data_IF_798388641968
#
_entry.id   IF_798388641968
#
_cell.length_a   1.000
_cell.length_b   1.000
_cell.length_c   1.000
_cell.angle_alpha   90.00
_cell.angle_beta   90.00
_cell.angle_gamma   90.00
#
_symmetry.space_group_name_H-M   'P 1'
#
loop_
_entity.id
_entity.type
_entity.pdbx_description
1 polymer ?
#
# COMPACT_ATOMS: atom_id res chain seq x y z
N UNK A 1 -42.04 1.53 -22.46
CA UNK A 1 -40.62 0.85 -22.56
C UNK A 1 -40.13 -1.04 -22.68
N UNK A 2 -39.99 -1.51 -23.50
CA UNK A 2 -39.65 -2.77 -23.83
C UNK A 2 -38.30 -3.29 -23.17
N UNK A 3 -39.19 -4.29 -22.59
CA UNK A 3 -37.88 -5.20 -21.74
C UNK A 3 -37.21 -6.15 -22.64
N UNK A 4 -36.19 -5.97 -22.92
CA UNK A 4 -34.88 -7.03 -24.02
C UNK A 4 -33.97 -7.91 -23.05
N UNK A 5 -33.95 -8.97 -23.54
CA UNK A 5 -32.84 -9.86 -23.13
C UNK A 5 -33.63 -10.52 -22.08
N UNK A 6 -34.66 -10.42 -21.18
CA UNK A 6 -34.66 -10.85 -19.95
C UNK A 6 -35.45 -12.72 -19.81
N UNK A 7 -35.46 -13.13 -21.12
CA UNK A 7 -35.27 -14.36 -21.06
C UNK A 7 -33.76 -15.08 -21.81
N UNK A 8 -32.70 -14.26 -21.59
CA UNK A 8 -31.71 -14.42 -21.70
C UNK A 8 -30.88 -14.55 -20.85
N UNK A 9 -30.52 -16.23 -20.65
CA UNK A 9 -29.81 -16.40 -19.71
C UNK A 9 -28.10 -15.37 -19.86
N UNK A 10 -27.64 -15.48 -20.33
CA UNK A 10 -26.77 -15.00 -21.03
C UNK A 10 -26.29 -13.43 -20.25
N UNK A 11 -27.09 -12.59 -20.12
CA UNK A 11 -27.65 -11.38 -19.98
C UNK A 11 -27.39 -11.34 -18.35
N UNK A 12 -28.22 -12.16 -17.80
CA UNK A 12 -28.04 -12.30 -16.66
C UNK A 12 -26.50 -13.14 -15.72
N UNK A 13 -26.05 -13.68 -16.04
CA UNK A 13 -24.45 -13.93 -16.20
C UNK A 13 -23.98 -13.22 -16.30
N UNK A 14 -24.00 -12.79 -17.58
CA UNK A 14 -23.35 -11.31 -17.81
C UNK A 14 -23.06 -9.81 -16.57
N UNK A 15 -24.29 -9.93 -16.28
CA UNK A 15 -24.27 -8.74 -15.14
C UNK A 15 -23.94 -9.22 -13.85
N UNK A 16 -24.15 -10.67 -13.54
CA UNK A 16 -23.54 -10.99 -12.50
C UNK A 16 -21.77 -11.06 -12.10
N UNK A 17 -21.08 -11.46 -13.24
CA UNK A 17 -19.97 -11.24 -13.59
C UNK A 17 -19.40 -9.98 -13.63
N UNK A 18 -20.38 -8.95 -14.02
CA UNK A 18 -19.71 -7.64 -13.81
C UNK A 18 -19.63 -7.11 -12.36
N UNK A 19 -20.18 -8.21 -11.69
CA UNK A 19 -20.49 -7.53 -10.02
C UNK A 19 -19.21 -6.87 -9.35
N UNK A 20 -18.46 -8.29 -9.32
CA UNK A 20 -16.93 -8.36 -8.70
C UNK A 20 -16.11 -6.62 -9.24
N UNK A 21 -15.94 -6.66 -10.67
CA UNK A 21 -15.48 -5.70 -10.96
C UNK A 21 -15.82 -4.03 -10.30
N UNK A 22 -17.12 -4.30 -10.10
CA UNK A 22 -17.49 -2.85 -9.70
C UNK A 22 -16.85 -2.83 -7.78
N UNK A 23 -16.72 -3.70 -7.20
CA UNK A 23 -16.15 -3.90 -6.15
C UNK A 23 -14.65 -3.69 -5.96
N UNK A 24 -14.13 -4.04 -6.98
CA UNK A 24 -13.11 -3.99 -7.26
C UNK A 24 -12.32 -2.14 -7.44
N UNK A 25 -12.68 -1.87 -8.12
CA UNK A 25 -12.71 -0.37 -8.56
C UNK A 25 -12.84 0.37 -7.19
N UNK A 26 -13.98 0.12 -6.28
CA UNK A 26 -14.39 0.32 -4.89
C UNK A 26 -13.55 0.56 -4.23
N UNK A 27 -12.77 -0.97 -4.08
CA UNK A 27 -11.94 -1.11 -2.85
C UNK A 27 -10.43 -0.52 -3.87
N UNK A 28 -10.03 -0.51 -4.60
CA UNK A 28 -8.96 -0.11 -4.79
C UNK A 28 -8.72 1.57 -4.47
N UNK A 29 -9.84 2.08 -4.86
CA UNK A 29 -9.96 3.33 -4.82
C UNK A 29 -9.76 3.59 -2.79
N UNK A 30 -10.68 2.86 -2.12
CA UNK A 30 -10.85 3.01 -0.44
C UNK A 30 -9.54 2.99 0.42
N UNK A 31 -8.57 2.12 -0.91
CA UNK A 31 -6.75 1.93 -0.28
C UNK A 31 -6.55 3.13 -1.02
N UNK A 32 -6.30 3.64 -1.60
CA UNK A 32 -5.80 5.24 -2.35
C UNK A 32 -6.39 6.33 -1.21
N UNK A 33 -7.18 6.64 -0.75
CA UNK A 33 -8.07 7.57 0.24
C UNK A 33 -8.46 7.25 1.47
N UNK A 34 -8.40 7.94 2.13
CA UNK A 34 -9.64 8.00 3.42
C UNK A 34 -10.89 8.25 3.27
N UNK A 35 -11.84 7.35 3.63
CA UNK A 35 -13.43 7.34 3.50
C UNK A 35 -13.55 8.49 4.57
N UNK A 36 -14.71 9.10 4.26
CA UNK A 36 -15.68 9.55 5.59
C UNK A 36 -16.71 9.07 6.03
N UNK A 37 -17.29 7.89 5.38
CA UNK A 37 -18.28 6.84 5.96
C UNK A 37 -17.38 5.23 5.82
N UNK A 38 -17.87 4.34 6.58
CA UNK A 38 -17.23 3.21 6.63
C UNK A 38 -17.17 2.53 4.94
N UNK A 39 -16.37 1.63 5.28
CA UNK A 39 -15.94 1.05 4.01
C UNK A 39 -16.62 0.20 3.04
N UNK A 40 -17.97 -0.58 4.16
CA UNK A 40 -19.03 -1.32 3.77
C UNK A 40 -20.02 -0.09 2.78
N UNK A 41 -20.30 0.65 4.17
CA UNK A 41 -21.39 1.70 2.97
C UNK A 41 -20.82 2.12 1.85
N UNK A 42 -20.05 2.67 1.15
CA UNK A 42 -19.07 2.94 0.28
C UNK A 42 -19.25 1.95 -0.99
N UNK A 43 -18.65 0.67 -0.61
CA UNK A 43 -18.66 -0.22 -1.36
C UNK A 43 -20.73 -0.04 -1.77
N UNK A 44 -21.50 -0.48 -1.35
CA UNK A 44 -22.94 -0.76 -1.64
C UNK A 44 -23.45 0.84 -2.02
N UNK A 45 -22.69 1.95 -2.05
CA UNK A 45 -23.40 3.13 -2.59
C UNK A 45 -22.54 2.93 -4.41
N UNK A 46 -21.52 2.49 -4.27
CA UNK A 46 -20.58 2.47 -5.37
C UNK A 46 -21.10 1.33 -6.40
N UNK A 47 -21.53 0.25 -5.75
CA UNK A 47 -22.19 -0.80 -6.06
C UNK A 47 -23.59 -0.85 -6.89
N UNK A 48 -24.47 0.31 -6.20
CA UNK A 48 -25.46 0.54 -6.18
C UNK A 48 -25.69 1.32 -7.91
N UNK A 49 -25.01 2.54 -7.39
CA UNK A 49 -24.64 3.69 -8.94
C UNK A 49 -24.05 2.43 -10.29
N UNK A 50 -22.89 1.87 -9.90
CA UNK A 50 -22.96 1.30 -11.14
C UNK A 50 -24.44 0.05 -11.79
N UNK A 51 -25.20 -0.64 -10.82
CA UNK A 51 -26.29 -1.53 -10.95
C UNK A 51 -27.20 -0.75 -12.21
N UNK A 52 -27.27 0.54 -11.47
CA UNK A 52 -28.11 1.73 -11.92
C UNK A 52 -28.02 2.10 -13.31
N UNK A 53 -26.47 1.98 -13.95
CA UNK A 53 -26.02 1.91 -14.85
C UNK A 53 -26.39 0.53 -16.10
N UNK A 54 -25.71 -0.50 -15.74
CA UNK A 54 -25.70 -1.83 -16.21
C UNK A 54 -27.34 -2.49 -16.77
N UNK A 55 -28.65 -2.35 -15.52
CA UNK A 55 -29.26 -2.79 -15.38
C UNK A 55 -30.14 -2.32 -16.70
N UNK A 56 -30.06 -1.01 -17.05
CA UNK A 56 -30.88 -0.33 -17.91
C UNK A 56 -30.32 -0.25 -19.31
N UNK A 57 -29.11 -0.50 -19.39
CA UNK A 57 -28.49 -0.93 -20.76
C UNK A 57 -28.66 -2.29 -21.48
N UNK A 58 -28.52 -3.32 -20.44
CA UNK A 58 -28.53 -4.81 -20.67
C UNK A 58 -30.30 -5.22 -20.75
N UNK A 59 -31.67 -4.63 -20.53
CA UNK A 59 -32.38 -4.90 -19.91
C UNK A 59 -33.56 -4.16 -20.50
N UNK A 60 -32.71 -2.75 -20.84
CA UNK A 60 -33.82 -1.87 -22.01
C UNK A 60 -33.43 -1.01 -23.06
N UNK A 61 -32.39 -1.70 -23.66
CA UNK A 61 -31.91 -1.13 -24.85
C UNK A 61 -31.40 0.15 -24.84
N UNK A 62 -31.36 0.50 -23.63
CA UNK A 62 -30.91 2.07 -23.74
C UNK A 62 -29.69 2.12 -23.76
N UNK A 63 -28.91 2.00 -25.04
CA UNK A 63 -27.60 3.10 -25.41
C UNK A 63 -27.57 4.46 -25.84
N UNK A 64 -27.36 4.94 -24.82
CA UNK A 64 -27.28 6.67 -24.74
C UNK A 64 -25.63 6.96 -24.42
N UNK A 65 -25.11 7.10 -25.56
CA UNK A 65 -23.39 7.93 -25.79
C UNK A 65 -23.14 8.60 -24.69
N UNK A 66 -23.58 9.44 -24.39
CA UNK A 66 -23.75 10.46 -23.40
C UNK A 66 -23.68 9.93 -21.86
N UNK A 67 -24.70 9.09 -21.70
CA UNK A 67 -24.74 8.51 -20.61
C UNK A 67 -23.70 7.79 -19.52
N UNK A 68 -22.45 7.30 -20.40
CA UNK A 68 -21.12 7.01 -19.89
C UNK A 68 -20.74 7.90 -19.27
N UNK A 69 -20.49 9.19 -19.96
CA UNK A 69 -19.72 10.50 -19.07
C UNK A 69 -20.81 10.96 -17.87
N UNK A 70 -21.91 10.92 -17.84
CA UNK A 70 -22.70 11.08 -16.93
C UNK A 70 -22.23 10.42 -15.87
N UNK A 71 -22.37 9.24 -16.41
CA UNK A 71 -22.17 7.83 -14.84
C UNK A 71 -21.01 8.13 -14.19
N UNK A 72 -19.40 8.43 -15.23
CA UNK A 72 -18.14 8.51 -14.89
C UNK A 72 -18.05 9.98 -14.21
N UNK A 73 -18.81 11.12 -14.17
CA UNK A 73 -19.22 12.20 -13.53
C UNK A 73 -19.79 11.87 -12.09
N UNK A 74 -21.00 10.97 -11.93
CA UNK A 74 -21.71 10.66 -11.11
C UNK A 74 -20.61 9.39 -9.68
N UNK A 75 -20.04 9.00 -10.59
CA UNK A 75 -18.86 8.08 -9.89
C UNK A 75 -18.01 8.95 -9.26
N UNK A 76 -17.40 9.86 -10.18
CA UNK A 76 -16.29 11.26 -9.24
C UNK A 76 -16.86 11.62 -8.34
N UNK A 77 -17.97 12.45 -8.56
CA UNK A 77 -18.85 13.15 -7.60
C UNK A 77 -19.04 12.24 -6.12
N UNK A 78 -19.19 10.92 -6.45
CA UNK A 78 -19.39 9.52 -5.28
C UNK A 78 -18.08 9.84 -4.39
N UNK A 79 -17.32 9.71 -5.45
CA UNK A 79 -16.05 9.10 -4.81
C UNK A 79 -15.41 10.08 -4.00
N UNK A 80 -15.80 11.87 -4.30
CA UNK A 80 -15.49 13.03 -3.60
C UNK A 80 -16.05 13.27 -2.53
N UNK A 81 -17.64 13.01 -2.11
CA UNK A 81 -18.28 12.81 -1.44
C UNK A 81 -18.01 12.45 -0.24
N UNK A 82 -17.63 11.11 -1.05
CA UNK A 82 -17.65 9.69 0.55
C UNK A 82 -16.32 9.70 0.81
N UNK A 83 -15.12 10.20 0.20
CA UNK A 83 -13.96 10.33 0.75
C UNK A 83 -13.29 12.08 1.15
N UNK A 84 -12.03 12.24 1.67
CA UNK A 84 -11.87 13.17 2.40
C UNK A 84 -10.76 13.39 1.23
N UNK A 85 -10.62 12.94 -0.01
CA UNK A 85 -9.90 13.43 -1.31
C UNK A 85 -10.38 14.79 -2.00
N UNK A 86 -9.53 15.83 -2.45
CA UNK A 86 -10.04 16.77 -3.11
C UNK A 86 -10.66 16.34 -4.83
N UNK A 87 -11.40 16.71 -5.28
CA UNK A 87 -12.24 16.31 -6.46
C UNK A 87 -11.01 15.91 -7.47
N UNK A 88 -9.95 16.72 -7.38
CA UNK A 88 -9.01 16.58 -8.72
C UNK A 88 -8.11 15.34 -8.58
N UNK A 89 -8.55 14.85 -7.07
CA UNK A 89 -7.69 13.26 -6.92
C UNK A 89 -8.55 11.99 -7.42
N UNK A 90 -10.07 12.23 -7.02
CA UNK A 90 -11.14 11.63 -7.46
C UNK A 90 -10.87 11.23 -9.12
N UNK A 91 -10.68 12.58 -9.79
CA UNK A 91 -10.95 12.78 -11.46
C UNK A 91 -9.97 12.04 -11.74
N UNK A 92 -8.32 12.20 -11.32
CA UNK A 92 -7.36 11.86 -11.79
C UNK A 92 -6.80 9.85 -11.73
N UNK A 93 -7.57 9.64 -10.30
CA UNK A 93 -8.07 8.31 -10.12
C UNK A 93 -8.53 7.39 -11.22
N UNK A 94 -9.81 8.36 -11.22
CA UNK A 94 -11.14 7.37 -12.24
C UNK A 94 -10.64 7.75 -13.68
N UNK A 95 -9.48 8.60 -14.20
CA UNK A 95 -9.24 8.71 -15.16
C UNK A 95 -8.05 7.36 -15.63
N UNK A 96 -7.38 7.06 -14.73
CA UNK A 96 -6.02 6.01 -14.85
C UNK A 96 -7.55 4.77 -14.83
N UNK A 97 -7.95 4.83 -14.11
CA UNK A 97 -8.66 3.54 -13.86
C UNK A 97 -9.87 3.39 -15.31
N UNK A 98 -10.38 4.36 -15.82
CA UNK A 98 -11.24 4.00 -16.74
C UNK A 98 -10.12 3.51 -18.12
N UNK A 99 -8.23 3.96 -18.39
CA UNK A 99 -7.44 3.27 -19.30
C UNK A 99 -7.39 2.07 -19.13
N UNK A 100 -6.95 2.12 -18.06
CA UNK A 100 -6.98 0.65 -17.59
C UNK A 100 -8.16 -0.26 -17.99
N UNK A 101 -9.77 -0.45 -17.58
CA UNK A 101 -10.24 -0.97 -18.33
C UNK A 101 -10.52 -1.21 -19.53
N UNK A 102 -10.36 0.20 -20.47
CA UNK A 102 -10.46 0.34 -21.92
C UNK A 102 -9.37 -0.45 -22.83
N UNK A 103 -8.01 -0.60 -22.13
CA UNK A 103 -6.81 -1.14 -22.70
C UNK A 103 -7.29 -2.69 -22.59
N UNK A 104 -7.51 -3.13 -20.73
CA UNK A 104 -8.26 -4.66 -20.54
C UNK A 104 -9.37 -4.85 -21.72
N UNK A 105 -10.28 -4.27 -22.16
CA UNK A 105 -11.29 -4.22 -22.75
C UNK A 105 -10.88 -4.74 -24.48
N UNK A 106 -10.03 -3.59 -24.50
CA UNK A 106 -9.37 -4.03 -26.36
C UNK A 106 -8.69 -5.04 -25.98
N UNK A 107 -8.17 -5.16 -25.33
CA UNK A 107 -6.80 -6.49 -25.40
C UNK A 107 -7.72 -7.92 -25.77
N UNK A 108 -8.90 -8.18 -24.59
CA UNK A 108 -9.76 -9.26 -24.46
C UNK A 108 -10.85 -9.07 -25.83
N UNK A 109 -10.58 -7.84 -26.53
CA UNK A 109 -11.39 -8.10 -27.92
C UNK A 109 -10.38 -8.50 -28.91
N UNK A 110 -9.34 -7.95 -28.63
CA UNK A 110 -8.09 -8.51 -30.01
C UNK A 110 -8.38 -10.28 -29.48
N UNK A 111 -8.18 -10.69 -28.63
CA UNK A 111 -7.79 -11.98 -28.05
C UNK A 111 -9.12 -12.64 -28.59
N UNK A 112 -10.94 -12.39 -28.82
CA UNK A 112 -11.87 -12.90 -28.95
C UNK A 112 -11.97 -12.84 -30.46
N UNK A 113 -11.29 -11.86 -31.13
CA UNK A 113 -11.48 -10.96 -32.39
C UNK A 113 -10.95 -12.60 -33.69
N UNK A 114 -10.08 -12.48 -32.93
CA UNK A 114 -9.21 -13.72 -33.73
C UNK A 114 -9.48 -15.01 -33.66
N UNK A 115 -10.72 -15.52 -32.60
CA UNK A 115 -11.02 -16.74 -32.47
C UNK A 115 -12.88 -16.27 -33.26
N UNK A 116 -13.01 -15.47 -32.94
CA UNK A 116 -14.73 -15.52 -33.32
C UNK A 116 -14.92 -15.39 -34.88
N UNK A 117 -13.54 -14.60 -35.59
CA UNK A 117 -13.86 -14.93 -36.94
C UNK A 117 -13.76 -15.99 -37.81
N UNK A 118 -12.78 -17.27 -37.32
CA UNK A 118 -12.57 -18.14 -37.71
C UNK A 118 -13.58 -19.32 -37.28
N UNK A 119 -14.99 -19.03 -36.51
CA UNK A 119 -15.60 -20.30 -35.84
C UNK A 119 -17.12 -19.98 -36.02
N UNK A 120 -17.30 -18.86 -36.29
CA UNK A 120 -18.55 -18.72 -36.18
C UNK A 120 -19.92 -17.33 -36.93
N UNK A 121 -19.00 -16.57 -37.60
CA UNK A 121 -19.43 -15.38 -38.13
C UNK A 121 -19.77 -14.45 -37.43
N UNK A 122 -20.61 -13.11 -37.93
CA UNK A 122 -20.92 -11.86 -37.19
C UNK A 122 -22.23 -12.33 -36.65
N UNK A 123 -22.37 -13.02 -35.42
CA UNK A 123 -24.00 -12.74 -35.06
C UNK A 123 -24.50 -11.33 -34.57
N UNK A 124 -26.03 -10.96 -34.53
CA UNK A 124 -26.06 -10.11 -33.89
C UNK A 124 -26.50 -9.63 -32.89
N UNK A 125 -26.92 -11.27 -32.07
CA UNK A 125 -27.07 -11.01 -30.33
C UNK A 125 -26.13 -10.51 -29.11
N UNK A 126 -26.32 -9.55 -28.96
CA UNK A 126 -25.13 -8.80 -27.97
C UNK A 126 -24.77 -9.45 -26.66
N UNK A 127 -25.37 -10.80 -26.20
CA UNK A 127 -25.31 -11.56 -25.23
C UNK A 127 -25.16 -13.01 -25.33
N UNK A 128 -23.88 -13.17 -25.43
CA UNK A 128 -23.46 -14.75 -25.99
C UNK A 128 -23.06 -15.08 -25.10
N UNK A 129 -22.47 -16.69 -24.77
CA UNK A 129 -21.59 -17.21 -23.62
C UNK A 129 -20.22 -16.74 -24.08
N UNK A 130 -19.73 -16.76 -25.59
CA UNK A 130 -18.13 -15.73 -25.60
C UNK A 130 -18.24 -14.94 -24.69
N UNK A 131 -19.12 -13.57 -24.71
CA UNK A 131 -18.88 -12.50 -24.12
C UNK A 131 -18.96 -12.48 -22.76
N UNK A 132 -19.71 -13.73 -21.66
CA UNK A 132 -19.72 -14.04 -20.31
C UNK A 132 -18.64 -14.65 -20.10
N UNK A 133 -17.73 -15.34 -20.71
CA UNK A 133 -16.19 -16.10 -20.69
C UNK A 133 -15.57 -14.73 -20.88
N UNK A 134 -15.55 -13.49 -21.79
CA UNK A 134 -15.16 -12.49 -22.15
C UNK A 134 -14.89 -11.26 -20.44
N UNK A 135 -16.53 -11.20 -19.83
CA UNK A 135 -16.32 -10.77 -18.71
C UNK A 135 -15.37 -11.13 -17.38
N UNK A 136 -15.89 -12.77 -17.30
CA UNK A 136 -15.17 -13.07 -16.46
C UNK A 136 -13.51 -12.92 -16.73
N UNK A 137 -13.09 -13.00 -17.35
CA UNK A 137 -11.74 -12.57 -18.07
C UNK A 137 -11.17 -11.42 -17.40
N UNK A 138 -12.09 -10.49 -17.53
CA UNK A 138 -12.05 -9.19 -17.53
C UNK A 138 -12.21 -9.27 -16.08
N UNK A 139 -12.82 -9.64 -14.95
CA UNK A 139 -12.82 -9.57 -14.00
C UNK A 139 -11.89 -10.00 -12.97
N UNK A 140 -11.01 -10.92 -13.41
CA UNK A 140 -9.73 -11.78 -12.87
C UNK A 140 -8.31 -10.97 -13.17
N UNK A 141 -8.54 -10.23 -14.32
CA UNK A 141 -7.38 -9.72 -14.90
C UNK A 141 -7.56 -8.04 -13.84
N UNK A 142 -8.82 -7.52 -13.88
CA UNK A 142 -9.24 -6.59 -13.63
C UNK A 142 -8.22 -6.12 -12.01
N UNK A 143 -8.85 -7.44 -11.34
CA UNK A 143 -8.36 -7.07 -9.59
C UNK A 143 -6.77 -6.89 -9.65
N UNK A 144 -5.42 -7.84 -10.07
CA UNK A 144 -4.05 -7.07 -10.01
C UNK A 144 -3.58 -6.26 -10.48
N UNK A 145 -4.46 -5.52 -11.70
CA UNK A 145 -4.05 -4.21 -12.36
C UNK A 145 -4.88 -3.17 -11.24
N UNK A 146 -5.79 -3.38 -10.59
CA UNK A 146 -6.19 -2.28 -9.91
C UNK A 146 -5.60 -2.39 -8.43
N UNK A 147 -4.99 -3.62 -8.42
CA UNK A 147 -3.97 -3.23 -6.98
C UNK A 147 -2.50 -2.89 -7.65
N UNK A 148 -2.03 -3.15 -8.16
CA UNK A 148 -1.13 -1.90 -9.44
C UNK A 148 -1.35 -0.56 -8.88
N UNK A 149 -2.59 -0.14 -9.53
CA UNK A 149 -2.97 1.41 -9.47
C UNK A 149 -2.52 1.49 -8.20
N UNK A 150 -3.47 1.15 -7.32
CA UNK A 150 -3.23 1.43 -5.98
C UNK A 150 -1.83 1.70 -5.14
N UNK A 151 -0.96 0.77 -6.18
CA UNK A 151 0.23 0.91 -5.19
C UNK A 151 1.09 1.32 -5.65
N UNK A 152 1.11 1.54 -7.11
CA UNK A 152 1.81 2.99 -7.87
C UNK A 152 0.80 4.31 -6.97
N UNK A 153 -0.27 4.41 -7.08
CA UNK A 153 -0.28 5.93 -6.12
C UNK A 153 0.04 5.97 -4.71
N UNK A 154 0.10 4.92 -3.81
CA UNK A 154 0.45 5.25 -2.21
C UNK A 154 1.72 5.53 -2.33
N UNK A 155 2.53 4.69 -3.67
CA UNK A 155 4.38 5.01 -3.60
C UNK A 155 4.27 6.88 -4.24
N UNK A 156 3.48 7.32 -4.81
CA UNK A 156 3.45 8.61 -5.26
C UNK A 156 3.19 9.39 -4.35
N UNK A 157 1.93 8.73 -3.50
CA UNK A 157 1.88 9.74 -1.98
C UNK A 157 2.77 9.66 -1.12
N UNK A 158 3.58 9.22 -1.07
CA UNK A 158 4.99 8.77 -0.26
C UNK A 158 4.42 8.01 1.14
N UNK A 159 3.11 7.12 1.19
CA UNK A 159 3.07 6.28 1.95
C UNK A 159 3.69 5.03 1.93
N UNK A 160 4.12 5.19 3.14
CA UNK A 160 5.17 3.95 3.64
C UNK A 160 4.19 2.27 2.91
N UNK A 161 5.09 1.72 1.90
CA UNK A 161 4.31 0.73 1.40
C UNK A 161 4.88 -0.53 1.80
N UNK A 162 4.02 -1.69 1.42
CA UNK A 162 4.41 -2.78 1.48
C UNK A 162 5.24 -3.31 0.14
N UNK A 163 6.23 -3.94 -0.06
CA UNK A 163 7.06 -4.87 -0.91
C UNK A 163 5.87 -5.35 -1.79
N UNK A 164 5.69 -4.82 -2.76
CA UNK A 164 4.37 -5.90 -3.99
C UNK A 164 5.35 -7.39 -3.85
N UNK A 165 4.67 -8.20 -3.67
CA UNK A 165 5.08 -9.80 -3.82
C UNK A 165 4.55 -10.21 -5.31
N UNK A 166 5.26 -9.93 -6.36
CA UNK A 166 5.00 -10.93 -7.24
C UNK A 166 4.06 -11.78 -7.51
N UNK A 167 3.93 -12.83 -6.37
CA UNK A 167 3.62 -13.81 -6.34
C UNK A 167 1.85 -13.84 -6.21
N UNK A 168 1.31 -12.68 -6.09
CA UNK A 168 0.20 -11.82 -6.10
C UNK A 168 -0.50 -12.41 -7.19
N UNK A 169 0.57 -12.32 -8.40
CA UNK A 169 0.02 -12.48 -10.12
C UNK A 169 -0.36 -13.94 -10.45
N UNK A 170 0.35 -14.89 -9.71
CA UNK A 170 -0.17 -16.50 -9.99
C UNK A 170 -1.10 -17.03 -10.00
N UNK A 171 -1.85 -16.18 -8.83
CA UNK A 171 -3.13 -16.73 -8.90
C UNK A 171 -4.20 -16.21 -10.07
N UNK A 172 -4.16 -14.94 -10.51
CA UNK A 172 -4.66 -14.65 -11.68
C UNK A 172 -4.79 -15.47 -12.98
N UNK A 173 -3.29 -15.53 -13.28
CA UNK A 173 -2.80 -16.46 -14.08
C UNK A 173 -2.83 -18.22 -14.02
N UNK A 174 -3.23 -18.57 -13.16
CA UNK A 174 -3.86 -19.76 -13.15
C UNK A 174 -5.40 -19.88 -13.37
N UNK A 175 -6.28 -18.75 -13.22
CA UNK A 175 -7.38 -18.71 -13.13
C UNK A 175 -7.90 -18.26 -15.03
N UNK A 176 -6.72 -17.58 -15.81
CA UNK A 176 -7.14 -17.47 -16.78
C UNK A 176 -6.73 -18.92 -17.86
N UNK A 177 -5.70 -19.20 -17.17
CA UNK A 177 -5.17 -20.71 -18.14
C UNK A 177 -6.68 -21.95 -17.67
N UNK A 178 -7.16 -21.69 -16.95
CA UNK A 178 -8.08 -22.49 -16.33
C UNK A 178 -9.41 -22.14 -17.25
N UNK A 179 -9.67 -21.20 -17.22
CA UNK A 179 -10.61 -20.88 -18.19
C UNK A 179 -10.81 -20.67 -19.46
N UNK A 180 -9.31 -20.24 -20.00
CA UNK A 180 -8.92 -20.79 -21.40
C UNK A 180 -8.54 -22.50 -21.36
N UNK A 181 -8.34 -23.56 -20.87
CA UNK A 181 -8.42 -24.95 -21.08
C UNK A 181 -9.97 -25.65 -20.48
N UNK A 182 -10.56 -24.62 -19.52
CA UNK A 182 -12.37 -24.95 -20.06
C UNK A 182 -12.72 -24.58 -21.25
N UNK A 183 -12.83 -23.49 -21.98
CA UNK A 183 -12.97 -22.70 -23.51
C UNK A 183 -12.50 -23.71 -24.36
N UNK A 184 -11.55 -24.18 -24.20
CA UNK A 184 -10.85 -24.96 -25.46
C UNK A 184 -11.44 -26.67 -25.29
N UNK A 185 -11.69 -27.33 -24.02
CA UNK A 185 -11.55 -28.63 -23.98
C UNK A 185 -13.40 -28.92 -23.98
N UNK A 186 -14.27 -28.16 -23.77
CA UNK A 186 -15.66 -28.03 -24.20
C UNK A 186 -16.16 -27.62 -25.40
N UNK A 187 -15.10 -28.42 -26.69
CA UNK A 187 -15.87 -28.33 -28.05
C UNK A 187 -16.99 -28.78 -28.02
N UNK A 188 -18.07 -28.56 -29.05
CA UNK A 188 -19.28 -29.07 -29.26
C UNK A 188 -19.55 -30.14 -29.25
N UNK A 189 -18.65 -30.93 -29.39
CA UNK A 189 -18.37 -32.52 -29.89
C UNK A 189 -18.56 -33.44 -28.47
N UNK A 190 -17.44 -33.04 -27.33
CA UNK A 190 -17.11 -33.80 -26.36
C UNK A 190 -18.83 -33.42 -25.34
N UNK A 191 -19.85 -32.53 -25.26
CA UNK A 191 -20.80 -32.13 -24.79
C UNK A 191 -21.81 -32.80 -24.89
N UNK A 192 -21.75 -33.07 -26.79
CA UNK A 192 -22.75 -34.34 -27.08
C UNK A 192 -23.17 -35.42 -26.35
N UNK A 193 -21.42 -35.90 -26.08
CA UNK A 193 -21.34 -37.05 -26.36
C UNK A 193 -21.57 -37.15 -24.30
N UNK A 194 -21.47 -36.57 -23.45
CA UNK A 194 -21.65 -36.28 -22.37
C UNK A 194 -23.26 -36.19 -21.66
N UNK A 195 -23.35 -35.51 -22.99
CA UNK A 195 -25.20 -35.00 -22.01
C UNK A 195 -24.77 -33.87 -20.78
N UNK A 196 -24.09 -33.32 -20.42
CA UNK A 196 -23.93 -32.34 -19.84
C UNK A 196 -24.50 -30.66 -20.63
N UNK A 197 -25.25 -29.84 -19.71
CA UNK A 197 -25.68 -29.09 -20.18
C UNK A 197 -24.65 -27.91 -19.99
N UNK A 198 -24.24 -27.15 -21.24
CA UNK A 198 -23.28 -26.46 -21.83
C UNK A 198 -23.52 -25.11 -20.29
N UNK A 199 -25.39 -24.45 -20.13
CA UNK A 199 -25.39 -23.70 -19.65
C UNK A 199 -25.17 -23.44 -18.02
N UNK A 200 -25.46 -25.17 -17.73
CA UNK A 200 -25.01 -25.27 -16.19
C UNK A 200 -23.69 -25.59 -15.80
N UNK A 201 -22.80 -25.75 -16.49
CA UNK A 201 -21.45 -26.19 -16.30
C UNK A 201 -21.10 -24.94 -16.23
N UNK A 202 -21.41 -23.84 -17.35
CA UNK A 202 -21.12 -22.38 -17.21
C UNK A 202 -21.38 -21.72 -15.81
N UNK A 203 -22.82 -21.54 -15.62
CA UNK A 203 -23.02 -20.79 -14.44
C UNK A 203 -22.29 -21.48 -12.95
N UNK A 204 -22.27 -22.39 -13.07
CA UNK A 204 -21.28 -23.03 -11.86
C UNK A 204 -19.80 -22.44 -12.23
N UNK A 205 -19.25 -22.32 -13.24
CA UNK A 205 -18.25 -22.02 -13.37
C UNK A 205 -17.93 -20.67 -12.60
N UNK A 206 -18.99 -19.91 -13.27
CA UNK A 206 -18.82 -18.42 -13.13
C UNK A 206 -18.99 -17.94 -11.65
N UNK A 207 -19.66 -18.68 -10.73
CA UNK A 207 -20.11 -18.44 -9.51
C UNK A 207 -18.66 -18.99 -8.46
N UNK A 208 -17.92 -20.49 -9.16
CA UNK A 208 -16.41 -20.42 -8.33
C UNK A 208 -15.68 -18.99 -8.98
N UNK A 209 -15.34 -18.66 -9.75
CA UNK A 209 -14.87 -17.98 -9.91
C UNK A 209 -14.96 -16.80 -9.59
N UNK A 210 -16.16 -15.64 -9.53
CA UNK A 210 -16.62 -14.65 -8.74
C UNK A 210 -16.08 -15.06 -7.58
N UNK A 211 -16.01 -16.29 -6.64
CA UNK A 211 -16.25 -16.10 -5.20
C UNK A 211 -14.38 -16.26 -5.09
N UNK A 212 -13.87 -16.86 -5.84
CA UNK A 212 -12.45 -16.83 -5.82
C UNK A 212 -11.85 -15.97 -5.80
N UNK A 213 -12.35 -14.46 -7.15
CA UNK A 213 -11.67 -13.32 -7.14
C UNK A 213 -11.96 -12.17 -5.38
N UNK A 214 -13.20 -12.69 -5.66
CA UNK A 214 -13.48 -12.29 -3.85
C UNK A 214 -12.82 -12.84 -2.87
N UNK A 215 -12.10 -13.66 -2.65
CA UNK A 215 -11.43 -14.70 -1.55
C UNK A 215 -10.32 -13.88 -1.93
N UNK A 216 -9.53 -13.65 -3.24
CA UNK A 216 -8.27 -13.37 -3.56
C UNK A 216 -8.14 -11.31 -2.99
N UNK A 217 -9.40 -11.11 -3.44
CA UNK A 217 -9.44 -9.41 -2.81
C UNK A 217 -9.03 -9.25 -1.32
N UNK A 218 -9.68 -10.29 -0.85
CA UNK A 218 -9.47 -10.62 0.83
C UNK A 218 -7.97 -11.01 1.05
N UNK A 219 -7.37 -12.03 0.40
CA UNK A 219 -6.06 -12.27 0.67
C UNK A 219 -5.16 -11.24 0.65
N UNK A 220 -5.28 -10.45 -0.55
CA UNK A 220 -4.08 -9.28 -0.59
C UNK A 220 -4.27 -8.19 0.16
N UNK A 221 -5.85 -8.12 0.73
CA UNK A 221 -5.88 -7.22 1.81
C UNK A 221 -5.18 -7.29 2.70
N UNK A 222 -5.32 -8.45 3.65
CA UNK A 222 -5.02 -9.38 4.62
C UNK A 222 -3.03 -9.38 4.60
N UNK A 223 -2.85 -9.89 3.71
CA UNK A 223 -1.37 -9.54 3.54
C UNK A 223 -0.96 -8.11 3.25
N UNK A 224 -1.58 -7.21 2.95
CA UNK A 224 -1.25 -5.98 2.55
C UNK A 224 -1.15 -5.48 4.58
N UNK A 225 -2.40 -5.66 5.65
CA UNK A 225 -2.30 -5.38 6.91
C UNK A 225 -1.04 -5.76 7.33
N UNK A 226 -0.59 -7.16 7.17
CA UNK A 226 0.46 -7.66 7.48
C UNK A 226 1.75 -7.19 7.48
N UNK A 227 1.97 -6.81 6.35
CA UNK A 227 3.45 -6.46 5.76
C UNK A 227 3.42 -4.72 6.53
N UNK A 228 1.68 -3.88 6.71
CA UNK A 228 1.98 -2.52 7.09
C UNK A 228 2.32 -2.61 9.03
N UNK A 229 1.71 -4.02 9.79
CA UNK A 229 2.25 -4.19 10.87
C UNK A 229 3.62 -5.05 10.86
N UNK A 230 4.26 -5.50 9.79
CA UNK A 230 5.73 -6.14 10.07
C UNK A 230 6.40 -4.34 9.79
N UNK A 231 6.30 -3.59 8.92
CA UNK A 231 6.86 -2.66 8.86
C UNK A 231 7.03 -1.36 10.35
N UNK A 232 5.75 -1.54 11.13
CA UNK A 232 5.41 -0.93 12.09
C UNK A 232 6.18 -1.69 13.13
N UNK A 233 6.48 -3.14 13.53
CA UNK A 233 7.03 -3.42 14.49
C UNK A 233 8.73 -3.63 14.03
N UNK A 234 9.12 -3.43 12.92
CA UNK A 234 10.23 -3.48 12.38
C UNK A 234 10.84 -2.08 13.10
N UNK A 235 10.13 -1.14 12.53
CA UNK A 235 10.57 0.82 13.29
C UNK A 235 10.41 0.54 14.57
N UNK A 236 9.68 0.00 15.36
CA UNK A 236 10.04 0.05 16.32
C UNK A 236 11.08 -0.80 17.44
N UNK A 237 11.40 -1.35 16.72
CA UNK A 237 12.48 -2.75 17.28
C UNK A 237 13.74 -1.87 17.11
N UNK A 238 13.79 -0.66 15.48
CA UNK A 238 14.78 -0.10 15.28
C UNK A 238 14.95 1.10 16.15
N UNK A 239 13.67 1.69 16.77
CA UNK A 239 13.39 2.72 17.72
C UNK A 239 14.54 2.26 19.03
N UNK A 240 13.84 1.29 19.75
CA UNK A 240 14.07 0.42 20.98
C UNK A 240 15.89 0.74 20.50
N UNK A 241 16.54 -0.50 19.60
CA UNK A 241 17.47 -0.39 19.75
C UNK A 241 18.41 0.83 20.09
N UNK A 242 18.12 1.89 19.05
CA UNK A 242 18.65 3.33 19.23
C UNK A 242 18.73 3.66 20.31
N UNK A 243 17.90 3.84 21.36
CA UNK A 243 17.36 3.92 22.65
C UNK A 243 18.91 3.21 23.62
N UNK A 244 18.52 1.47 23.31
CA UNK A 244 19.35 0.82 24.09
C UNK A 244 20.82 1.17 23.88
N UNK A 245 21.12 1.86 22.73
CA UNK A 245 22.96 2.45 22.49
C UNK A 245 22.42 3.43 22.96
N UNK A 246 21.85 4.33 23.54
CA UNK A 246 22.21 5.90 23.82
C UNK A 246 22.43 5.18 25.47
N UNK A 247 21.39 4.57 25.96
CA UNK A 247 21.40 4.30 27.33
C UNK A 247 22.62 3.90 28.00
N UNK A 248 23.50 3.23 26.93
CA UNK A 248 24.67 2.44 27.12
C UNK A 248 25.73 4.04 27.13
N UNK A 249 25.75 4.79 25.94
CA UNK A 249 26.27 5.87 25.92
C UNK A 249 26.66 6.80 27.35
N UNK A 250 25.05 7.41 27.92
CA UNK A 250 25.12 7.83 28.97
C UNK A 250 25.61 7.06 30.35
N UNK A 251 25.49 5.41 30.49
CA UNK A 251 26.14 4.57 31.56
C UNK A 251 27.73 4.99 31.25
N UNK A 252 28.58 4.70 30.14
CA UNK A 252 29.88 5.11 29.97
C UNK A 252 29.49 6.57 30.31
N UNK A 253 29.32 8.01 30.16
CA UNK A 253 29.33 9.07 31.02
C UNK A 253 29.40 9.32 31.92
N UNK A 254 27.98 8.63 32.55
CA UNK A 254 28.35 8.48 34.40
C UNK A 254 29.11 7.84 34.98
N UNK A 255 29.88 6.69 34.70
CA UNK A 255 31.06 5.67 35.09
C UNK A 255 32.03 7.03 34.97
N UNK A 256 32.33 7.90 33.91
CA UNK A 256 33.68 8.47 33.93
C UNK A 256 33.13 9.76 35.23
N UNK A 257 31.84 10.58 34.96
CA UNK A 257 31.69 11.18 35.90
C UNK A 257 31.71 10.69 37.46
N UNK A 258 31.99 9.66 37.64
CA UNK A 258 31.81 8.95 38.55
C UNK A 258 33.15 8.59 38.96
N UNK A 259 34.42 8.36 38.16
CA UNK A 259 35.98 8.40 38.47
C UNK A 259 36.58 9.55 38.36
N UNK A 260 35.73 10.41 38.07
CA UNK A 260 36.32 12.01 38.00
C UNK A 260 35.96 12.01 39.72
N UNK A 261 34.73 12.21 39.91
CA UNK A 261 34.21 12.07 41.60
C UNK A 261 34.79 11.72 42.26
N UNK A 262 35.44 10.23 42.00
CA UNK A 262 36.44 9.59 43.13
C UNK A 262 37.23 10.37 43.20
N UNK A 263 38.27 10.43 41.95
CA UNK A 263 39.74 10.98 42.05
C UNK A 263 40.00 12.45 42.86
N UNK A 264 38.68 13.46 42.70
CA UNK A 264 38.55 14.34 43.44
C UNK A 264 38.73 14.14 45.10
N UNK A 265 37.82 13.27 44.96
CA UNK A 265 37.52 13.07 46.95
C UNK A 265 38.92 12.86 47.42
N UNK A 266 39.93 11.74 46.45
CA UNK A 266 40.85 11.19 47.12
C UNK A 266 42.07 11.83 47.15
N UNK A 267 42.08 13.03 46.08
CA UNK A 267 43.36 14.08 46.30
C UNK A 267 42.60 15.21 47.31
N UNK A 268 41.50 15.57 47.24
CA UNK A 268 40.86 16.46 48.98
C UNK A 268 41.41 15.61 50.42
N UNK A 269 40.86 14.16 49.99
CA UNK A 269 41.34 13.59 51.42
C UNK A 269 42.78 13.59 52.05
N UNK A 270 43.89 13.48 50.39
CA UNK A 270 45.41 13.82 50.38
C UNK A 270 45.65 15.39 50.96
N UNK A 271 45.25 16.13 50.68
CA UNK A 271 45.24 17.40 51.26
C UNK A 271 44.94 17.91 52.47
N UNK A 272 43.98 17.13 53.05
CA UNK A 272 43.71 17.32 54.27
C UNK A 272 44.03 16.73 55.49
N UNK A 273 45.13 15.83 54.85
CA UNK A 273 45.89 14.64 55.58
C UNK A 273 47.15 15.70 55.86
N UNK A 274 47.74 16.19 54.49
CA UNK A 274 48.98 16.52 54.46
C UNK A 274 48.26 18.49 55.17
N UNK A 275 47.62 19.36 55.72
CA UNK A 275 47.49 20.53 55.82
C UNK A 275 47.30 19.73 57.85
N UNK A 276 46.56 18.61 57.90
CA UNK A 276 46.62 18.26 59.36
C UNK A 276 48.05 18.01 60.27
N UNK A 277 49.26 17.38 58.84
CA UNK A 277 50.15 16.45 59.20
C UNK A 277 51.41 18.05 59.59
N UNK A 278 51.02 19.48 59.20
CA UNK A 278 52.05 20.45 58.74
C UNK A 278 52.51 20.42 57.29
N UNK A 279 52.41 19.67 56.56
CA UNK A 279 52.74 19.84 55.29
C UNK A 279 52.51 21.25 54.15
N UNK A 280 52.21 22.22 54.60
CA UNK A 280 51.60 23.26 53.89
C UNK A 280 52.48 23.44 52.64
N UNK A 281 53.51 23.48 52.45
CA UNK A 281 54.00 23.41 50.97
C UNK A 281 53.51 22.67 49.79
N UNK A 282 53.53 20.88 50.42
CA UNK A 282 52.94 20.24 49.63
C UNK A 282 51.35 20.06 49.20
N UNK A 283 50.71 20.68 50.09
CA UNK A 283 49.83 20.79 50.02
C UNK A 283 49.03 21.74 49.25
N UNK A 284 49.69 22.81 49.36
CA UNK A 284 49.44 23.64 48.05
C UNK A 284 49.99 23.69 46.77
N UNK A 285 50.99 22.82 46.97
CA UNK A 285 50.95 22.48 45.33
C UNK A 285 50.36 21.46 44.72
N UNK A 286 49.99 20.24 45.75
CA UNK A 286 48.47 19.43 45.02
C UNK A 286 47.25 20.34 45.19
N UNK A 287 46.96 21.38 45.79
CA UNK A 287 46.05 22.12 45.11
C UNK A 287 46.03 22.86 43.84
N UNK A 288 46.98 23.22 43.50
CA UNK A 288 47.61 23.79 42.40
C UNK A 288 47.35 22.92 41.07
N UNK A 289 47.74 21.54 41.36
CA UNK A 289 47.46 20.45 39.83
C UNK A 289 45.70 20.23 40.43
N UNK A 290 45.20 20.36 41.37
CA UNK A 290 43.88 20.06 41.20
C UNK A 290 43.21 21.64 40.42
N UNK A 291 43.39 22.73 40.48
CA UNK A 291 42.67 23.93 39.96
C UNK A 291 43.35 23.86 38.37
N UNK A 292 44.32 23.21 38.08
CA UNK A 292 44.77 23.24 36.67
C UNK A 292 44.27 22.10 36.02
N UNK A 293 43.46 20.86 36.87
CA UNK A 293 42.89 19.91 35.99
C UNK A 293 41.62 20.13 36.15
N UNK A 294 40.82 21.08 37.14
CA UNK A 294 39.70 21.68 36.90
C UNK A 294 39.46 22.91 36.02
N UNK A 295 40.72 23.50 35.77
CA UNK A 295 40.09 24.42 34.63
C UNK A 295 40.22 23.97 33.08
N UNK A 296 40.87 22.75 33.13
CA UNK A 296 40.86 22.11 31.79
C UNK A 296 39.99 21.42 31.48
N UNK A 297 39.02 21.05 33.03
CA UNK A 297 37.76 20.59 32.05
C UNK A 297 36.88 21.36 32.09
N UNK A 298 36.71 22.83 31.96
CA UNK A 298 35.83 23.96 31.93
C UNK A 298 35.58 23.49 30.57
N UNK A 299 34.56 23.80 30.02
CA UNK A 299 34.27 23.59 28.71
C UNK A 299 33.62 25.85 28.43
N UNK A 300 34.81 26.02 27.86
CA UNK A 300 34.53 27.28 27.58
C UNK A 300 32.81 27.68 26.47
N UNK A 301 32.31 28.62 27.51
CA UNK A 301 31.09 28.81 26.74
C UNK A 301 31.24 29.73 25.18
N UNK A 302 31.20 29.66 24.20
CA UNK A 302 31.15 30.11 23.12
C UNK A 302 30.04 31.30 22.89
N UNK A 303 29.08 30.15 22.55
CA UNK A 303 27.74 30.29 23.07
C UNK A 303 26.52 29.99 23.53
N UNK A 304 25.54 30.47 23.01
CA UNK A 304 23.96 29.27 23.99
C UNK A 304 24.08 28.21 23.62
N UNK A 305 24.21 27.70 22.95
CA UNK A 305 23.91 26.31 22.02
C UNK A 305 25.37 25.23 22.73
N UNK A 306 25.12 24.27 23.25
CA UNK A 306 26.10 23.44 24.08
C UNK A 306 26.71 23.14 22.99
N UNK A 307 26.45 22.15 22.11
CA UNK A 307 26.78 21.01 21.27
C UNK A 307 27.76 22.34 20.62
N UNK A 308 27.50 23.70 20.14
CA UNK A 308 28.50 24.02 19.05
C UNK A 308 29.57 24.82 19.82
N UNK A 309 29.24 24.64 21.56
CA UNK A 309 30.28 25.50 22.11
C UNK A 309 31.21 23.92 22.57
N UNK A 310 30.88 22.43 22.01
CA UNK A 310 31.49 21.51 22.78
C UNK A 310 32.66 21.11 21.24
N UNK A 311 31.93 21.37 19.91
CA UNK A 311 32.39 21.23 18.28
C UNK A 311 33.84 22.32 18.60
N UNK A 312 33.27 23.55 18.91
CA UNK A 312 33.83 25.18 19.04
C UNK A 312 35.52 24.32 19.73
N UNK A 313 35.17 24.15 20.64
CA UNK A 313 36.32 23.79 22.43
C UNK A 313 37.47 22.51 21.69
N UNK A 314 36.54 21.84 20.92
CA UNK A 314 37.17 20.72 20.28
C UNK A 314 38.17 20.82 19.03
N UNK A 315 37.32 21.66 18.26
CA UNK A 315 38.45 22.28 17.12
C UNK A 315 39.69 23.06 17.58
N UNK A 316 39.37 24.02 18.39
CA UNK A 316 40.56 24.69 19.07
C UNK A 316 41.80 24.02 19.19
N UNK A 317 41.19 23.07 20.52
CA UNK A 317 42.32 22.14 20.80
C UNK A 317 43.26 21.14 19.97
N UNK A 318 42.32 21.05 18.52
CA UNK A 318 43.20 20.46 17.68
C UNK A 318 43.80 21.81 17.06
N UNK A 319 43.68 23.05 16.34
CA UNK A 319 44.17 24.02 15.67
C UNK A 319 45.44 24.35 16.80
N UNK A 320 45.27 24.44 18.10
CA UNK A 320 46.34 24.36 19.06
C UNK A 320 47.45 23.73 18.97
N UNK A 321 47.02 22.27 18.72
CA UNK A 321 48.35 21.37 18.51
C UNK A 321 49.10 21.23 16.71
N UNK A 322 48.26 22.16 15.94
CA UNK A 322 49.15 22.57 14.63
C UNK A 322 49.75 24.11 15.22
N UNK A 323 50.07 24.37 16.13
CA UNK A 323 50.36 26.16 16.42
C UNK A 323 49.57 27.11 16.04
N UNK A 324 48.34 26.34 15.40
CA UNK A 324 47.09 27.88 14.82
C UNK A 324 46.77 28.23 16.03
N UNK A 325 46.73 29.76 16.74
CA UNK A 325 46.08 30.61 17.98
C UNK A 325 44.62 31.19 16.79
#
# INVERSE_FOLDING_TARGET
MKIVNIDNVYAWLYLFSSVPQMIFTAWAFSRCFELKVSQKVYYIAFTGLSFAHLVPQIFFGLYVPAKTFVLLALQIVLMWLMSKSGIVKAIIFNGFDMVINMLLEFALFLSFFGIFITNNGITTDVYTSERVVGSVLFTTLSLPLKYLLAAVWNKIAGKKQSKLRMSLIAFPVAQVLVITAIVSSFSQVYMNILKVDILLVTTIGLVIFAIADLIYMFFISDIEKKNALELEVNSMKYARQLEEQHFKQIEEKRYEVAKIRHDINNQLASIKSMVHSRHIEQAEELIGELENTVRNTQEYSYCSIPVVNAVISEKNKEAEKYGIQ
#
